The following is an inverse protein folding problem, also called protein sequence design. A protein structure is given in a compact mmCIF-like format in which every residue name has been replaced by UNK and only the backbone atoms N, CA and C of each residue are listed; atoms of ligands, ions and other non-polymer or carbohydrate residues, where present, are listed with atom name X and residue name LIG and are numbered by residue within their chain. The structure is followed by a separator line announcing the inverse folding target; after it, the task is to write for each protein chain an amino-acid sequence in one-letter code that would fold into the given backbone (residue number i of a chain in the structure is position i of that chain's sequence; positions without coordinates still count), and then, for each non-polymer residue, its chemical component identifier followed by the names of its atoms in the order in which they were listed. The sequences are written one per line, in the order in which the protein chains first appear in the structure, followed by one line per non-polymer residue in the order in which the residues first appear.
data_IF_599301766768
#
_entry.id   IF_599301766768
#
_cell.length_a   1.000
_cell.length_b   1.000
_cell.length_c   1.000
_cell.angle_alpha   90.00
_cell.angle_beta   90.00
_cell.angle_gamma   90.00
#
_symmetry.space_group_name_H-M   'P 1'
#
loop_
_entity.id
_entity.type
_entity.pdbx_description
1 polymer ?
#
# COMPACT_ATOMS: atom_id res chain seq x y z
N UNK A 1 -30.36 30.83 11.27
CA UNK A 1 -30.35 29.32 11.81
C UNK A 1 -30.61 28.62 10.32
N UNK A 2 -30.84 28.42 8.98
CA UNK A 2 -31.02 27.69 8.10
C UNK A 2 -30.03 27.59 7.26
N UNK A 3 -29.40 28.35 7.18
CA UNK A 3 -27.98 28.23 6.23
C UNK A 3 -26.83 27.85 6.90
N UNK A 4 -26.56 27.62 8.23
CA UNK A 4 -25.56 27.13 9.04
C UNK A 4 -26.28 25.24 8.71
N UNK A 5 -27.75 25.02 8.99
CA UNK A 5 -27.97 23.43 8.61
C UNK A 5 -27.79 23.11 6.93
N UNK A 6 -27.73 24.35 6.63
CA UNK A 6 -27.42 23.47 4.65
C UNK A 6 -26.31 23.38 4.41
N UNK A 7 -25.66 24.51 5.07
CA UNK A 7 -24.07 23.93 4.25
C UNK A 7 -23.33 22.55 5.47
N UNK A 8 -23.95 22.43 6.52
CA UNK A 8 -24.09 21.11 7.28
C UNK A 8 -24.10 20.01 6.32
N UNK A 9 -25.51 20.01 6.29
CA UNK A 9 -25.96 19.05 5.27
C UNK A 9 -25.28 18.78 3.78
N UNK A 10 -24.62 19.97 3.32
CA UNK A 10 -23.42 19.98 2.39
C UNK A 10 -22.26 19.28 2.73
N UNK A 11 -21.99 19.33 3.49
CA UNK A 11 -20.43 18.99 3.95
C UNK A 11 -20.73 16.97 4.27
N UNK A 12 -21.74 16.71 4.72
CA UNK A 12 -22.37 15.24 5.28
C UNK A 12 -22.69 14.57 3.79
N UNK A 13 -23.30 15.08 2.82
CA UNK A 13 -23.46 14.17 1.82
C UNK A 13 -22.11 14.13 1.08
N UNK A 14 -21.17 15.06 1.33
CA UNK A 14 -20.09 15.43 0.00
C UNK A 14 -19.15 14.55 0.66
N UNK A 15 -19.42 14.50 2.09
CA UNK A 15 -18.85 12.99 2.78
C UNK A 15 -19.26 11.67 2.44
N UNK A 16 -19.99 11.83 2.36
CA UNK A 16 -20.89 10.38 2.24
C UNK A 16 -20.78 10.19 0.89
N UNK A 17 -21.05 10.81 -0.59
CA UNK A 17 -20.62 10.52 -1.85
C UNK A 17 -19.02 10.46 -1.89
N UNK A 18 -18.08 10.64 -1.22
CA UNK A 18 -16.74 10.71 -1.39
C UNK A 18 -16.27 9.76 -0.63
N UNK A 19 -16.95 9.01 0.12
CA UNK A 19 -16.94 7.99 1.30
C UNK A 19 -17.17 6.64 0.38
N UNK A 20 -18.28 6.94 -0.31
CA UNK A 20 -19.21 5.76 -1.28
C UNK A 20 -18.52 5.72 -3.14
N UNK A 21 -18.14 6.83 -3.74
CA UNK A 21 -16.79 6.95 -4.26
C UNK A 21 -15.48 5.88 -4.14
N UNK A 22 -14.96 6.46 -3.12
CA UNK A 22 -13.93 5.83 -2.42
C UNK A 22 -14.14 4.61 -2.78
N UNK A 23 -15.09 3.76 -2.05
CA UNK A 23 -15.21 2.64 -1.61
C UNK A 23 -15.99 1.57 -3.18
N UNK A 24 -16.22 2.71 -3.72
CA UNK A 24 -16.71 2.18 -5.45
C UNK A 24 -15.93 2.09 -6.88
N UNK A 25 -14.95 2.94 -6.32
CA UNK A 25 -13.51 2.98 -7.45
C UNK A 25 -12.69 1.69 -6.93
N UNK A 26 -13.08 0.91 -5.87
CA UNK A 26 -12.44 -0.65 -5.55
C UNK A 26 -13.03 -1.20 -6.63
N UNK A 27 -12.31 -1.56 -7.88
CA UNK A 27 -12.88 -3.00 -8.86
C UNK A 27 -12.00 -4.15 -7.58
N UNK A 28 -12.89 -4.54 -7.10
CA UNK A 28 -12.48 -6.11 -6.65
C UNK A 28 -12.50 -7.09 -7.77
N UNK A 29 -11.27 -7.67 -7.67
CA UNK A 29 -10.65 -8.76 -8.75
C UNK A 29 -10.63 -9.96 -8.04
N UNK A 30 -11.19 -11.04 -8.68
CA UNK A 30 -11.36 -12.19 -8.15
C UNK A 30 -10.69 -12.71 -7.05
N UNK A 31 -9.54 -12.25 -7.03
CA UNK A 31 -8.87 -12.59 -5.24
C UNK A 31 -8.35 -11.87 -4.15
N UNK A 32 -9.48 -10.57 -3.97
CA UNK A 32 -9.27 -9.83 -2.53
C UNK A 32 -8.45 -8.09 -3.41
N UNK A 33 -8.06 -8.67 -4.83
CA UNK A 33 -7.33 -7.23 -5.62
C UNK A 33 -8.25 -6.15 -5.56
N UNK A 34 -7.82 -4.85 -5.29
CA UNK A 34 -8.59 -4.21 -5.68
C UNK A 34 -7.95 -2.96 -6.52
N UNK A 35 -8.44 -2.84 -8.01
CA UNK A 35 -7.83 -2.05 -8.47
C UNK A 35 -8.75 -0.74 -8.96
N UNK A 36 -8.32 0.27 -8.04
CA UNK A 36 -9.37 1.42 -8.58
C UNK A 36 -8.26 2.44 -9.31
N UNK A 37 -8.45 3.11 -10.19
CA UNK A 37 -7.72 3.49 -10.89
C UNK A 37 -6.81 4.89 -9.85
N UNK A 38 -6.79 4.63 -8.58
CA UNK A 38 -5.61 5.61 -7.60
C UNK A 38 -4.96 4.59 -6.14
N UNK A 39 -5.30 3.28 -6.73
CA UNK A 39 -4.75 2.23 -6.23
C UNK A 39 -4.66 1.14 -5.83
N UNK A 40 -3.52 0.17 -6.03
CA UNK A 40 -3.76 -1.57 -6.50
C UNK A 40 -3.25 -2.06 -5.02
N UNK A 41 -3.95 -2.73 -5.04
CA UNK A 41 -3.66 -3.81 -3.44
C UNK A 41 -3.69 -5.54 -4.16
N UNK A 42 -2.55 -6.03 -3.76
CA UNK A 42 -2.32 -7.61 -3.63
C UNK A 42 -1.36 -8.18 -2.88
N UNK A 43 -1.09 -9.96 -2.71
CA UNK A 43 -0.55 -10.28 -1.99
C UNK A 43 0.73 -11.01 -2.60
N UNK A 44 1.82 -10.85 -2.11
CA UNK A 44 3.01 -11.73 -2.29
C UNK A 44 3.30 -12.89 -1.25
N UNK A 45 2.50 -14.04 -1.91
CA UNK A 45 3.01 -15.05 -1.15
C UNK A 45 4.75 -15.54 -0.60
N UNK A 46 4.78 -15.96 0.03
CA UNK A 46 6.10 -16.52 0.76
C UNK A 46 6.71 -15.47 1.66
N UNK A 47 7.76 -16.16 2.38
CA UNK A 47 8.42 -15.54 3.98
C UNK A 47 9.12 -14.48 3.55
N UNK A 48 8.45 -13.26 4.39
CA UNK A 48 8.94 -12.29 4.07
C UNK A 48 10.78 -11.80 4.34
N UNK A 49 11.41 -11.80 3.52
CA UNK A 49 13.07 -11.66 3.70
C UNK A 49 13.09 -10.41 3.93
N UNK A 50 13.96 -9.93 5.32
CA UNK A 50 14.48 -8.11 5.58
C UNK A 50 15.91 -8.07 4.64
N UNK A 51 16.03 -6.71 3.83
CA UNK A 51 16.95 -6.19 3.64
C UNK A 51 18.06 -5.94 5.30
N UNK A 52 18.97 -6.96 5.11
CA UNK A 52 20.20 -7.30 5.78
C UNK A 52 21.18 -5.98 5.88
N UNK A 53 21.89 -6.31 7.04
CA UNK A 53 23.15 -5.21 7.08
C UNK A 53 24.25 -5.93 6.25
N UNK A 54 24.86 -5.03 5.78
CA UNK A 54 26.49 -5.58 5.12
C UNK A 54 27.17 -5.69 6.11
N UNK A 55 27.63 -7.16 6.41
CA UNK A 55 28.93 -7.44 7.24
C UNK A 55 30.27 -7.51 6.72
N UNK A 56 31.61 -7.21 7.54
CA UNK A 56 32.67 -6.97 6.82
C UNK A 56 33.18 -8.26 7.41
N UNK A 57 33.57 -9.04 6.21
CA UNK A 57 33.99 -10.43 6.23
C UNK A 57 35.25 -10.11 5.54
N UNK A 58 37.21 -10.16 5.93
CA UNK A 58 38.18 -10.84 5.31
C UNK A 58 38.11 -9.74 4.83
N UNK A 59 37.58 -7.64 5.08
CA UNK A 59 37.78 -6.67 4.37
C UNK A 59 36.65 -6.32 2.82
N UNK A 60 35.92 -7.82 3.25
CA UNK A 60 34.72 -7.86 1.83
C UNK A 60 33.54 -7.30 2.93
N UNK A 61 32.72 -5.92 2.32
CA UNK A 61 31.16 -6.33 2.61
C UNK A 61 30.41 -7.27 2.07
N UNK A 62 29.70 -8.29 2.85
CA UNK A 62 28.59 -8.98 2.53
C UNK A 62 27.49 -8.93 2.96
N UNK A 63 26.31 -8.95 2.38
CA UNK A 63 24.74 -9.27 1.78
C UNK A 63 24.53 -10.86 2.94
N UNK A 64 24.25 -10.77 3.71
CA UNK A 64 23.79 -12.02 4.86
C UNK A 64 22.24 -12.69 4.29
N UNK A 65 22.75 -13.55 3.65
CA UNK A 65 21.57 -14.52 2.74
C UNK A 65 20.38 -13.52 1.04
N UNK A 66 21.74 -12.67 0.51
CA UNK A 66 21.44 -12.02 -0.81
C UNK A 66 20.65 -12.65 -1.87
N UNK A 67 20.75 -14.62 -1.95
CA UNK A 67 19.87 -14.81 -2.76
C UNK A 67 18.78 -14.91 -2.45
N UNK A 68 18.14 -15.36 -0.94
CA UNK A 68 17.01 -15.37 -0.92
C UNK A 68 16.41 -13.94 -1.05
N UNK A 69 16.70 -12.88 -0.06
CA UNK A 69 16.68 -11.38 -0.73
C UNK A 69 15.88 -10.97 -2.17
N UNK A 70 17.40 -11.64 -3.54
CA UNK A 70 17.02 -11.44 -4.40
C UNK A 70 15.59 -12.05 -5.36
N UNK A 71 15.68 -13.09 -4.50
CA UNK A 71 14.11 -14.04 -5.08
C UNK A 71 13.02 -13.30 -4.70
N UNK A 72 13.06 -12.89 -3.12
CA UNK A 72 12.00 -12.09 -2.42
C UNK A 72 11.50 -10.85 -3.26
N UNK A 73 12.36 -9.96 -3.56
CA UNK A 73 12.23 -9.22 -4.42
C UNK A 73 11.98 -9.35 -5.38
N UNK A 74 11.97 -10.11 -6.67
CA UNK A 74 11.96 -11.05 -7.35
C UNK A 74 10.19 -11.62 -7.91
N UNK A 75 9.78 -11.70 -6.25
CA UNK A 75 8.53 -12.08 -6.83
C UNK A 75 7.83 -11.08 -6.41
N UNK A 76 7.90 -9.93 -5.27
CA UNK A 76 7.50 -8.76 -5.47
C UNK A 76 7.33 -8.27 -6.59
N UNK A 77 8.02 -7.61 -7.53
CA UNK A 77 8.43 -7.52 -8.84
C UNK A 77 6.92 -7.98 -9.53
N UNK A 78 7.27 -9.15 -9.44
CA UNK A 78 6.54 -10.31 -10.61
C UNK A 78 5.00 -10.02 -10.46
N UNK A 79 5.05 -9.96 -8.80
CA UNK A 79 3.50 -9.88 -8.50
C UNK A 79 2.90 -8.63 -9.31
N UNK A 80 3.73 -7.41 -8.37
CA UNK A 80 2.98 -6.14 -8.33
C UNK A 80 2.96 -6.06 -10.70
N UNK A 81 4.20 -6.58 -11.46
CA UNK A 81 3.73 -5.98 -12.83
C UNK A 81 2.86 -7.01 -12.68
N UNK A 82 1.93 -8.26 -12.78
CA UNK A 82 1.04 -9.28 -12.87
C UNK A 82 -0.42 -8.74 -12.89
N UNK A 83 -0.20 -8.29 -11.18
CA UNK A 83 -1.70 -7.17 -10.91
C UNK A 83 -1.85 -5.94 -11.45
N UNK A 84 -0.86 -5.90 -12.79
CA UNK A 84 -1.24 -4.26 -13.48
C UNK A 84 -1.09 -2.94 -12.42
N UNK A 85 0.54 -3.38 -11.42
CA UNK A 85 0.47 -1.90 -10.84
C UNK A 85 0.93 -0.94 -11.78
N UNK A 86 0.67 0.10 -11.84
CA UNK A 86 1.03 1.69 -12.76
C UNK A 86 2.39 1.99 -12.33
N UNK A 87 3.18 2.27 -12.63
CA UNK A 87 4.38 3.10 -11.99
C UNK A 87 3.53 4.45 -11.73
N UNK A 88 3.79 4.94 -10.98
CA UNK A 88 3.48 6.74 -10.06
C UNK A 88 4.45 7.72 -10.59
N UNK A 89 3.99 8.83 -11.20
CA UNK A 89 5.13 10.07 -11.66
C UNK A 89 5.58 10.58 -10.57
N UNK A 90 4.20 11.03 -9.33
CA UNK A 90 5.21 11.26 -8.29
C UNK A 90 4.62 10.59 -6.86
N UNK A 91 4.54 11.56 -5.80
CA UNK A 91 4.38 10.85 -4.42
C UNK A 91 3.56 9.27 -4.55
N UNK A 92 3.78 8.42 -3.67
CA UNK A 92 3.21 7.75 -3.39
C UNK A 92 2.86 7.53 -1.49
N UNK A 93 1.73 6.75 -1.39
CA UNK A 93 1.38 6.00 0.00
C UNK A 93 1.65 4.38 0.00
N UNK A 94 2.12 3.60 0.82
CA UNK A 94 2.60 2.32 0.66
C UNK A 94 2.39 1.43 2.31
N UNK A 95 1.27 0.79 2.06
CA UNK A 95 0.42 -0.20 3.20
C UNK A 95 0.63 -1.91 2.91
N UNK A 96 1.90 -1.59 4.22
CA UNK A 96 2.07 -3.08 4.52
C UNK A 96 1.30 -3.65 5.40
N UNK A 97 0.93 -5.27 5.39
CA UNK A 97 1.00 -5.82 6.17
C UNK A 97 1.65 -7.26 5.98
N UNK A 98 2.87 -7.67 7.06
CA UNK A 98 3.14 -8.84 7.13
C UNK A 98 2.84 -9.83 7.80
N UNK A 99 2.61 -11.05 7.23
CA UNK A 99 2.27 -12.27 7.93
C UNK A 99 3.18 -13.04 8.03
N UNK A 100 3.91 -13.15 9.26
CA UNK A 100 4.54 -14.02 9.89
C UNK A 100 4.06 -15.40 10.03
N UNK A 101 5.03 -16.64 10.09
CA UNK A 101 4.16 -18.02 10.53
C UNK A 101 5.01 -17.85 12.72
N UNK A 102 3.51 -18.01 13.05
CA UNK A 102 3.85 -18.23 14.28
C UNK A 102 4.41 -19.62 14.68
N UNK A 103 5.97 -19.55 15.55
CA UNK A 103 6.77 -20.60 15.82
C UNK A 103 5.77 -21.26 16.92
N UNK A 104 5.58 -22.97 16.78
CA UNK A 104 4.70 -23.53 17.78
C UNK A 104 5.10 -23.71 19.09
N UNK A 105 6.54 -22.87 19.21
CA UNK A 105 7.09 -22.95 21.04
C UNK A 105 6.31 -21.44 21.52
N UNK A 106 6.18 -20.50 20.64
CA UNK A 106 6.32 -19.16 20.98
C UNK A 106 4.77 -18.74 21.35
N UNK A 107 4.43 -18.18 22.75
CA UNK A 107 2.91 -17.98 23.10
C UNK A 107 2.68 -16.71 22.89
N UNK A 108 3.55 -15.61 22.31
CA UNK A 108 3.29 -14.51 21.89
C UNK A 108 2.28 -13.93 21.45
N UNK A 109 1.54 -12.75 21.34
CA UNK A 109 0.50 -12.32 20.82
C UNK A 109 1.03 -11.58 19.37
N UNK A 110 1.65 -11.11 19.15
CA UNK A 110 2.68 -10.12 18.76
C UNK A 110 3.66 -10.38 18.24
N UNK A 111 4.09 -10.64 16.77
CA UNK A 111 5.90 -11.06 16.07
C UNK A 111 6.73 -9.83 16.65
N UNK A 112 6.88 -9.28 17.63
CA UNK A 112 7.93 -8.10 18.16
C UNK A 112 9.58 -8.92 18.16
N UNK A 113 9.67 -10.10 17.57
CA UNK A 113 11.14 -10.22 17.46
C UNK A 113 11.79 -9.97 15.81
N UNK A 114 12.77 -10.68 15.42
CA UNK A 114 13.16 -10.37 14.27
C UNK A 114 12.40 -11.02 13.48
N UNK A 115 12.07 -11.34 11.74
CA UNK A 115 12.76 -9.51 11.17
C UNK A 115 12.17 -9.10 12.26
N UNK A 116 12.63 -7.47 11.62
CA UNK A 116 13.14 -6.07 12.47
C UNK A 116 12.21 -5.38 10.68
N UNK A 117 11.02 -4.65 11.35
CA UNK A 117 10.00 -3.95 10.47
C UNK A 117 10.55 -3.33 9.33
N UNK A 118 11.23 -2.58 10.22
CA UNK A 118 11.94 -1.39 8.87
C UNK A 118 12.99 -2.03 8.01
N UNK A 119 13.15 -3.56 8.21
CA UNK A 119 14.27 -4.15 7.12
C UNK A 119 13.25 -4.95 6.14
N UNK A 120 12.02 -5.16 6.81
CA UNK A 120 10.90 -5.79 5.78
C UNK A 120 10.35 -4.65 5.42
N UNK A 121 10.33 -3.25 5.48
CA UNK A 121 9.78 -2.28 4.49
C UNK A 121 10.66 -1.81 3.56
N UNK A 122 12.27 -1.83 4.00
CA UNK A 122 13.18 -1.52 2.75
C UNK A 122 13.59 -2.72 1.73
N UNK A 123 12.75 -4.01 2.05
CA UNK A 123 13.13 -5.39 1.46
C UNK A 123 12.04 -5.14 0.46
N UNK A 124 10.87 -4.37 0.40
CA UNK A 124 9.48 -4.55 -0.53
C UNK A 124 9.75 -3.10 -1.16
N UNK A 125 10.20 -2.21 -0.35
CA UNK A 125 10.16 -0.82 -1.26
C UNK A 125 11.71 -0.64 -2.60
N UNK A 126 13.05 -1.64 -2.12
CA UNK A 126 13.67 -2.10 -3.38
C UNK A 126 12.83 -3.00 -4.10
N UNK A 127 11.96 -3.78 -3.88
CA UNK A 127 11.65 -4.98 -4.84
C UNK A 127 10.38 -4.21 -6.11
N UNK A 128 9.65 -2.90 -4.69
CA UNK A 128 8.76 -2.48 -6.03
C UNK A 128 9.07 -1.17 -7.11
N UNK A 129 10.78 -0.64 -6.71
CA UNK A 129 11.51 0.27 -7.59
C UNK A 129 11.72 -0.11 -9.07
N UNK A 130 11.62 0.72 -9.82
CA UNK A 130 11.35 0.67 -11.09
C UNK A 130 9.65 -0.14 -12.10
N UNK A 131 9.10 -0.27 -10.99
CA UNK A 131 7.98 -1.45 -10.94
C UNK A 131 6.19 0.09 -10.72
N UNK A 132 6.40 0.35 -9.22
CA UNK A 132 5.18 1.34 -9.19
C UNK A 132 6.13 2.41 -8.73
N UNK A 133 7.40 3.16 -8.98
CA UNK A 133 7.38 4.15 -8.60
C UNK A 133 9.00 4.47 -9.68
N UNK A 134 10.22 5.22 -9.79
CA UNK A 134 11.03 5.00 -10.33
C UNK A 134 12.10 4.70 -9.51
N UNK A 135 11.73 5.62 -8.28
CA UNK A 135 12.50 5.78 -6.93
C UNK A 135 11.99 5.53 -5.71
N UNK A 136 12.59 5.03 -4.52
CA UNK A 136 11.99 5.08 -3.42
C UNK A 136 11.68 5.97 -2.35
N UNK A 137 12.72 7.16 -2.78
CA UNK A 137 12.45 8.96 -2.87
C UNK A 137 10.89 9.05 -2.87
N UNK A 138 10.51 8.20 -3.95
CA UNK A 138 8.66 8.71 -4.32
C UNK A 138 8.21 8.04 -3.03
N UNK A 139 8.17 7.29 -2.46
CA UNK A 139 7.10 7.00 -0.67
C UNK A 139 7.77 8.13 -0.30
N UNK A 140 6.19 9.18 -0.26
CA UNK A 140 6.28 10.05 1.01
C UNK A 140 5.39 9.74 1.97
N UNK A 141 4.92 8.37 2.24
CA UNK A 141 4.35 8.44 3.79
C UNK A 141 4.11 6.17 3.50
N UNK A 142 4.17 5.64 5.00
CA UNK A 142 4.44 4.86 4.47
C UNK A 142 3.19 4.04 6.13
N UNK A 143 2.50 2.74 5.90
CA UNK A 143 2.23 2.38 7.18
C UNK A 143 2.90 1.18 6.97
N UNK A 144 2.62 -0.04 8.09
CA UNK A 144 3.58 -1.02 8.20
C UNK A 144 3.25 -1.82 9.60
N UNK A 145 2.52 -2.95 9.02
CA UNK A 145 2.01 -3.49 10.39
C UNK A 145 2.93 -5.00 10.41
N UNK A 146 3.14 -5.82 11.58
CA UNK A 146 3.47 -7.63 11.76
C UNK A 146 2.51 -8.25 12.12
N UNK A 147 1.74 -9.05 11.57
CA UNK A 147 1.03 -10.13 12.42
C UNK A 147 1.21 -11.95 12.15
N UNK A 148 0.82 -12.51 13.13
CA UNK A 148 0.70 -13.81 12.69
C UNK A 148 0.02 -14.43 12.02
N UNK A 149 -0.35 -15.46 11.32
CA UNK A 149 -0.67 -15.98 10.29
C UNK A 149 -0.34 -17.29 9.06
N UNK A 150 -1.64 -18.11 9.13
CA UNK A 150 -0.92 -19.12 8.25
C UNK A 150 -0.37 -19.30 6.93
N UNK A 151 -0.56 -18.35 6.16
CA UNK A 151 -0.37 -18.14 5.02
C UNK A 151 0.97 -16.41 5.22
N UNK A 152 2.22 -17.17 4.72
CA UNK A 152 3.16 -15.93 4.77
C UNK A 152 3.26 -15.42 4.06
N UNK A 153 3.62 -13.69 3.91
CA UNK A 153 3.65 -13.27 3.09
C UNK A 153 3.56 -11.58 2.91
N UNK A 154 3.31 -10.51 2.33
CA UNK A 154 3.05 -9.31 2.61
C UNK A 154 1.66 -8.93 1.38
N UNK A 155 0.42 -8.44 2.25
CA UNK A 155 -0.21 -7.96 1.60
C UNK A 155 0.36 -6.50 1.42
N UNK A 156 0.68 -5.81 0.11
CA UNK A 156 0.89 -4.61 -0.19
C UNK A 156 0.03 -3.64 -0.58
N UNK A 157 -0.47 -2.35 -0.22
CA UNK A 157 -1.42 -1.91 -1.59
C UNK A 157 -0.35 -0.34 -1.54
N UNK A 158 -0.37 0.13 -2.78
CA UNK A 158 0.56 0.94 -3.53
C UNK A 158 -0.84 2.77 -4.03
N UNK A 159 -0.73 3.46 -3.31
CA UNK A 159 -1.70 4.36 -3.75
C UNK A 159 -1.08 5.53 -4.01
N UNK A 160 -0.72 6.13 -5.78
CA UNK A 160 -0.85 7.38 -6.34
C UNK A 160 -1.02 8.39 -5.88
N UNK A 161 -1.02 9.48 -5.21
CA UNK A 161 -0.77 10.51 -4.56
C UNK A 161 -1.74 11.42 -5.68
N UNK A 162 -1.31 11.88 -6.96
CA UNK A 162 -1.56 12.32 -8.18
C UNK A 162 -3.52 12.33 -8.51
N UNK A 163 -3.12 10.40 -8.64
CA UNK A 163 -4.32 10.09 -9.08
C UNK A 163 -5.44 10.05 -8.15
N UNK A 164 -5.06 10.02 -6.80
CA UNK A 164 -5.78 10.32 -5.67
C UNK A 164 -6.23 11.72 -5.35
N UNK A 165 -5.34 12.72 -5.48
CA UNK A 165 -5.59 14.12 -5.82
C UNK A 165 -6.88 14.75 -6.59
N UNK A 166 -6.63 14.07 -8.04
CA UNK A 166 -7.47 14.27 -9.57
C UNK A 166 -8.91 13.57 -9.28
N UNK A 167 -8.73 12.55 -8.70
CA UNK A 167 -10.29 11.73 -8.57
C UNK A 167 -11.31 12.39 -7.30
N UNK A 168 -10.35 13.40 -6.18
CA UNK A 168 -10.82 13.94 -4.70
C UNK A 168 -11.64 14.97 -5.78
N UNK A 169 -10.76 16.06 -6.94
CA UNK A 169 -11.02 16.96 -7.22
C UNK A 169 -12.37 16.82 -8.16
N UNK A 170 -11.87 15.70 -8.79
CA UNK A 170 -13.13 15.19 -10.03
C UNK A 170 -14.55 15.39 -9.08
N UNK A 171 -14.42 14.50 -8.47
CA UNK A 171 -15.79 14.48 -7.07
C UNK A 171 -16.29 15.44 -6.62
N UNK A 172 -15.50 16.09 -6.25
CA UNK A 172 -15.71 17.83 -5.75
C UNK A 172 -16.37 18.60 -6.84
N UNK A 173 -16.08 18.56 -8.13
CA UNK A 173 -16.60 18.95 -9.56
C UNK A 173 -18.43 18.48 -9.14
N UNK A 174 -18.38 17.47 -9.53
CA UNK A 174 -19.52 16.69 -9.69
C UNK A 174 -20.79 16.62 -8.42
N UNK A 175 -20.20 17.14 -7.61
CA UNK A 175 -20.89 17.42 -6.33
C UNK A 175 -21.48 18.62 -6.35
N UNK A 176 -20.60 19.85 -6.64
CA UNK A 176 -21.11 20.94 -6.99
C UNK A 176 -22.19 21.85 -7.78
N UNK A 177 -22.00 20.43 -9.03
CA UNK A 177 -22.74 20.86 -10.11
C UNK A 177 -24.32 20.10 -9.96
N UNK A 178 -24.34 19.01 -9.31
CA UNK A 178 -25.19 18.33 -8.71
C UNK A 178 -26.36 19.68 -7.63
N UNK A 179 -25.75 20.62 -6.59
CA UNK A 179 -26.13 21.11 -5.98
C UNK A 179 -26.65 22.50 -6.37
N UNK A 180 -25.79 23.06 -7.59
CA UNK A 180 -25.75 24.41 -7.90
C UNK A 180 -27.56 23.71 -9.22
N UNK A 181 -27.88 22.42 -9.53
CA UNK A 181 -28.87 21.83 -10.22
C UNK A 181 -30.18 21.76 -9.75
N UNK A 182 -30.04 21.43 -8.37
CA UNK A 182 -31.07 21.21 -7.54
C UNK A 182 -31.06 22.74 -6.54
N UNK A 183 -30.25 24.29 -6.60
CA UNK A 183 -30.32 25.12 -5.64
C UNK A 183 -31.72 26.13 -5.88
N UNK A 184 -32.11 25.97 -6.90
CA UNK A 184 -33.53 26.58 -7.60
C UNK A 184 -34.99 25.92 -7.11
#
# INVERSE_FOLDING_TARGET
MKIVSTQQNKLLTVCAILSIVMTHLAKRGNFGEAITGISTQFFVKGRPVPQGSLKFINGHAIHMRAQDLALWRADISNTAQFVGVEKALEGVEVHLTFTLKKPKSVNRKEPFIRPDIDKLIRAVLDGLTGVAYDDDGQVVKITAIKEYGETEGVLIRVIDKVKLSRSLLSAESVIDEHFNRYAD
#
